data_IF_527092572810
#
_entry.id   IF_527092572810
#
_cell.length_a   1.000
_cell.length_b   1.000
_cell.length_c   1.000
_cell.angle_alpha   90.00
_cell.angle_beta   90.00
_cell.angle_gamma   90.00
#
_symmetry.space_group_name_H-M   'P 1'
#
loop_
_entity.id
_entity.type
_entity.pdbx_description
1 polymer ?
#
# COMPACT_ATOMS: atom_id res chain seq x y z
N UNK A 1 6.60 11.88 6.20
CA UNK A 1 7.09 11.27 7.43
C UNK A 1 6.59 10.31 8.25
N UNK A 2 5.87 10.81 8.85
CA UNK A 2 4.73 10.33 9.66
C UNK A 2 3.95 8.94 9.17
N UNK A 3 3.09 8.99 8.25
CA UNK A 3 2.24 8.60 7.33
C UNK A 3 3.26 7.15 6.78
N UNK A 4 4.00 7.44 6.44
CA UNK A 4 5.14 6.29 5.79
C UNK A 4 4.96 5.04 6.92
N UNK A 5 5.81 5.59 7.89
CA UNK A 5 5.99 4.17 9.09
C UNK A 5 4.94 3.94 9.35
N UNK A 6 3.62 4.42 9.98
CA UNK A 6 2.29 3.84 10.30
C UNK A 6 2.15 3.20 8.82
N UNK A 7 2.32 3.61 8.05
CA UNK A 7 1.89 1.75 6.39
C UNK A 7 2.52 1.08 7.29
N UNK A 8 3.92 1.33 7.19
CA UNK A 8 4.79 0.03 7.38
C UNK A 8 4.52 -0.74 8.89
N UNK A 9 4.21 -0.19 9.94
CA UNK A 9 4.07 -0.65 10.96
C UNK A 9 2.65 -1.60 11.12
N UNK A 10 1.40 -0.70 10.23
CA UNK A 10 0.41 -1.43 9.85
C UNK A 10 0.33 -3.03 9.36
N UNK A 11 1.26 -3.05 7.96
CA UNK A 11 1.72 -4.20 7.81
C UNK A 11 2.42 -5.00 8.21
N UNK A 12 3.44 -4.38 9.14
CA UNK A 12 3.88 -4.90 10.03
C UNK A 12 3.43 -5.44 11.25
N UNK A 13 2.48 -5.36 11.78
CA UNK A 13 1.10 -5.74 12.49
C UNK A 13 1.86 -5.22 14.06
N UNK A 14 3.12 -4.49 14.30
CA UNK A 14 3.18 -3.41 15.46
C UNK A 14 3.61 -2.28 15.34
N UNK A 15 3.24 -1.25 16.22
CA UNK A 15 3.61 -0.25 15.88
C UNK A 15 5.44 0.42 15.75
N UNK A 16 5.70 1.37 14.92
CA UNK A 16 6.80 1.67 14.65
C UNK A 16 6.69 3.49 15.18
N UNK A 17 7.57 3.49 16.44
CA UNK A 17 7.78 4.89 16.78
C UNK A 17 8.47 5.91 15.76
N UNK A 18 8.02 7.09 15.40
CA UNK A 18 8.55 7.99 14.71
C UNK A 18 8.41 9.09 15.30
N UNK A 19 9.94 9.55 15.80
CA UNK A 19 9.87 11.30 16.31
C UNK A 19 10.28 12.22 14.88
N UNK A 20 9.31 13.07 14.62
CA UNK A 20 10.08 14.22 13.43
C UNK A 20 10.62 14.63 14.60
N UNK A 21 11.66 16.37 14.05
CA UNK A 21 12.68 16.92 14.73
C UNK A 21 12.62 16.22 16.52
N UNK A 22 13.94 16.40 16.48
CA UNK A 22 14.12 15.85 18.10
C UNK A 22 15.60 16.08 18.03
N UNK A 23 15.53 16.29 19.65
CA UNK A 23 16.99 16.53 20.09
C UNK A 23 17.84 15.16 20.75
N UNK A 24 18.74 15.07 20.41
CA UNK A 24 19.84 13.97 21.04
C UNK A 24 20.66 14.44 22.32
N UNK A 25 20.23 14.56 23.20
CA UNK A 25 21.11 15.09 24.39
C UNK A 25 21.50 13.99 25.26
N UNK A 26 22.59 14.55 25.98
CA UNK A 26 23.34 13.62 27.37
C UNK A 26 22.83 14.54 28.58
N UNK A 27 22.37 14.07 29.30
CA UNK A 27 22.23 14.53 31.11
C UNK A 27 23.61 14.53 31.83
N UNK A 28 23.60 15.25 32.27
CA UNK A 28 25.11 15.25 33.26
C UNK A 28 24.07 14.96 34.70
N UNK A 29 25.44 14.62 35.43
CA UNK A 29 25.06 14.06 36.70
C UNK A 29 24.06 15.30 37.67
N UNK A 30 23.87 16.31 37.47
CA UNK A 30 23.53 17.43 38.10
C UNK A 30 22.21 17.64 37.38
N UNK A 31 21.27 16.48 36.53
CA UNK A 31 19.97 16.92 36.57
C UNK A 31 20.19 18.06 34.92
N UNK A 32 21.17 18.41 34.59
CA UNK A 32 21.44 19.87 33.70
C UNK A 32 21.02 18.54 32.49
N UNK A 33 20.66 19.33 31.24
CA UNK A 33 20.40 18.66 29.97
C UNK A 33 21.29 19.49 28.75
N UNK A 34 22.10 19.11 28.04
CA UNK A 34 23.31 18.93 27.18
C UNK A 34 22.56 18.58 25.72
N UNK A 35 22.32 19.67 24.96
CA UNK A 35 22.07 19.48 23.63
C UNK A 35 22.86 18.88 22.67
N UNK A 36 23.26 18.02 22.18
CA UNK A 36 24.62 17.38 21.38
C UNK A 36 24.03 17.71 19.95
N UNK A 37 23.41 17.07 19.13
CA UNK A 37 22.50 17.62 17.98
C UNK A 37 20.61 17.57 17.65
N UNK A 38 20.71 18.03 16.89
CA UNK A 38 19.06 17.76 16.53
C UNK A 38 18.91 17.62 15.43
N UNK A 39 18.37 16.21 15.07
CA UNK A 39 18.02 15.69 14.11
C UNK A 39 16.54 15.73 13.75
N UNK A 40 16.21 15.43 11.60
CA UNK A 40 14.90 15.99 11.66
C UNK A 40 13.93 14.61 12.31
N UNK A 41 14.23 13.59 12.11
CA UNK A 41 13.80 12.60 12.30
C UNK A 41 14.32 11.18 12.52
N UNK A 42 13.91 10.17 14.21
CA UNK A 42 14.31 8.99 14.59
C UNK A 42 13.11 8.07 14.41
N UNK A 43 14.15 6.61 14.25
CA UNK A 43 12.74 5.60 14.24
C UNK A 43 13.43 4.86 14.89
N UNK A 44 11.80 4.08 15.83
CA UNK A 44 12.31 3.09 16.99
C UNK A 44 11.46 1.87 16.38
N UNK A 45 11.93 0.92 16.29
CA UNK A 45 10.78 -0.17 15.62
C UNK A 45 10.53 -0.69 16.43
N UNK A 46 11.18 -1.47 17.89
CA UNK A 46 10.47 -2.15 18.68
C UNK A 46 10.74 -1.22 20.64
N UNK A 47 10.19 -0.34 20.50
CA UNK A 47 10.35 0.48 21.74
C UNK A 47 8.98 1.47 21.90
N UNK A 48 8.49 1.10 23.10
CA UNK A 48 7.81 2.28 23.74
C UNK A 48 7.71 4.05 23.50
N UNK A 49 7.00 4.42 23.74
CA UNK A 49 6.84 6.11 23.50
C UNK A 49 7.77 6.73 24.80
N UNK A 50 8.51 7.12 24.22
CA UNK A 50 9.59 8.06 25.14
C UNK A 50 8.66 9.15 25.58
N UNK A 51 8.71 9.42 26.85
CA UNK A 51 7.60 10.25 27.66
C UNK A 51 7.90 12.26 27.03
N UNK A 52 9.25 11.88 26.60
CA UNK A 52 9.84 13.31 25.81
C UNK A 52 9.88 13.58 24.83
N UNK A 53 10.49 14.53 23.88
CA UNK A 53 10.94 14.88 22.31
C UNK A 53 12.12 15.17 22.52
N UNK A 54 12.80 14.20 23.54
CA UNK A 54 14.62 14.06 23.34
C UNK A 54 14.68 12.42 23.54
N UNK A 55 15.91 12.43 22.95
CA UNK A 55 16.29 11.19 23.01
C UNK A 55 18.01 11.08 23.71
N UNK A 56 18.11 10.72 25.15
CA UNK A 56 18.86 10.70 25.76
C UNK A 56 19.89 9.38 25.41
N UNK A 57 20.84 9.99 25.07
CA UNK A 57 21.68 9.15 23.62
C UNK A 57 22.40 8.16 25.44
N UNK A 58 22.35 8.08 26.66
CA UNK A 58 23.59 7.51 27.63
C UNK A 58 22.34 6.92 28.53
N UNK A 59 20.98 6.74 28.68
CA UNK A 59 20.09 6.25 29.44
C UNK A 59 19.33 5.17 28.63
N UNK A 60 19.43 4.94 27.48
CA UNK A 60 18.76 3.73 25.99
C UNK A 60 19.11 3.47 25.59
N UNK A 61 18.74 2.73 24.80
CA UNK A 61 18.98 2.20 23.30
C UNK A 61 18.95 3.33 22.39
N UNK A 62 20.21 3.68 21.46
CA UNK A 62 19.77 4.14 20.60
C UNK A 62 18.83 3.99 19.68
N UNK A 63 18.60 5.06 18.26
CA UNK A 63 17.42 4.81 17.95
C UNK A 63 17.92 3.75 16.92
N UNK A 64 16.91 3.20 16.13
CA UNK A 64 17.10 2.12 14.39
C UNK A 64 17.77 2.73 13.90
N UNK A 65 17.09 3.78 13.12
CA UNK A 65 17.60 4.48 12.13
C UNK A 65 17.15 6.30 12.47
N UNK A 66 18.04 6.71 12.11
CA UNK A 66 18.34 8.45 12.36
C UNK A 66 18.11 9.18 11.13
N UNK A 67 17.08 10.56 10.50
CA UNK A 67 17.34 10.81 9.61
C UNK A 67 16.87 11.95 9.27
N UNK A 68 17.95 12.71 8.52
CA UNK A 68 18.50 14.29 8.03
C UNK A 68 18.51 14.41 6.73
N UNK A 69 17.43 15.72 6.18
CA UNK A 69 17.67 16.61 5.40
C UNK A 69 18.61 17.50 5.51
N UNK A 70 20.01 16.99 4.11
CA UNK A 70 20.84 17.60 4.24
C UNK A 70 20.82 18.78 3.26
N UNK A 71 20.34 20.12 3.64
CA UNK A 71 19.95 21.36 2.78
C UNK A 71 21.57 22.00 2.38
N UNK A 72 22.27 21.70 3.60
CA UNK A 72 24.20 22.62 3.61
C UNK A 72 25.08 21.91 3.31
N UNK A 73 24.80 20.74 3.34
CA UNK A 73 26.40 19.62 3.05
C UNK A 73 26.87 19.36 4.62
N UNK A 74 26.17 20.07 5.68
CA UNK A 74 26.86 19.99 6.88
C UNK A 74 26.60 18.61 7.96
N UNK A 75 25.71 17.82 7.15
CA UNK A 75 25.55 16.08 8.07
C UNK A 75 26.34 15.63 7.57
N UNK A 76 26.98 15.63 5.73
CA UNK A 76 28.03 14.59 5.51
C UNK A 76 29.28 15.09 5.92
N UNK A 77 29.79 16.55 6.12
CA UNK A 77 31.17 17.15 6.38
C UNK A 77 31.36 16.40 8.22
N UNK A 78 30.13 16.80 8.80
CA UNK A 78 30.22 16.91 10.22
C UNK A 78 29.49 16.22 11.29
N UNK A 79 28.11 16.13 11.31
CA UNK A 79 27.54 15.50 11.86
C UNK A 79 27.76 14.20 12.17
N UNK A 80 27.99 13.13 10.92
CA UNK A 80 28.24 11.59 10.98
C UNK A 80 29.04 11.55 11.71
N UNK A 81 30.65 12.15 11.47
CA UNK A 81 31.21 12.19 13.03
C UNK A 81 30.43 11.98 14.51
N UNK A 82 29.96 12.88 15.10
CA UNK A 82 29.32 12.67 15.98
C UNK A 82 28.58 11.94 16.20
N UNK A 83 27.25 11.29 15.48
CA UNK A 83 26.54 9.53 14.89
C UNK A 83 27.58 8.99 15.15
N UNK A 84 28.46 9.02 14.65
CA UNK A 84 29.03 7.13 14.96
C UNK A 84 29.76 7.17 16.08
N UNK A 85 30.32 8.46 16.70
CA UNK A 85 30.82 8.60 18.34
C UNK A 85 29.50 8.12 19.51
N UNK A 86 28.43 8.44 19.03
CA UNK A 86 26.98 7.81 19.81
C UNK A 86 26.55 6.45 19.46
N UNK A 87 27.42 6.23 18.26
CA UNK A 87 26.95 4.70 18.34
C UNK A 87 25.92 4.17 17.40
N UNK A 88 24.88 4.97 16.40
CA UNK A 88 23.60 5.19 15.99
C UNK A 88 24.06 3.60 15.06
N UNK A 89 23.25 3.28 14.63
CA UNK A 89 23.86 1.79 13.81
C UNK A 89 23.06 2.01 12.59
N UNK A 90 22.54 3.02 12.09
CA UNK A 90 21.75 3.40 10.59
C UNK A 90 21.64 4.77 11.10
N UNK A 91 21.94 6.09 9.82
CA UNK A 91 21.61 7.20 9.31
C UNK A 91 21.69 7.21 7.61
N UNK A 92 20.33 8.01 7.70
CA UNK A 92 19.63 8.38 6.71
C UNK A 92 19.41 9.80 6.04
N UNK A 93 20.52 9.88 4.91
CA UNK A 93 20.34 11.50 4.59
C UNK A 93 19.92 11.54 3.19
N UNK A 94 18.64 12.22 3.18
CA UNK A 94 18.19 12.45 2.27
C UNK A 94 18.86 14.54 1.91
N UNK A 95 19.40 14.79 0.57
CA UNK A 95 19.70 15.83 -0.32
C UNK A 95 18.72 16.45 -1.13
N UNK A 96 17.46 17.24 -0.31
CA UNK A 96 16.31 17.67 -1.66
C UNK A 96 16.93 18.34 -2.77
N UNK A 97 16.05 18.33 -3.93
CA UNK A 97 16.41 18.86 -4.63
C UNK A 97 15.77 20.71 -4.53
N UNK A 98 17.01 21.36 -5.29
CA UNK A 98 16.36 23.13 -4.95
C UNK A 98 15.53 23.21 -6.14
N UNK A 99 14.26 23.91 -5.77
CA UNK A 99 13.14 23.87 -6.62
C UNK A 99 13.39 24.77 -8.09
N UNK A 100 14.59 25.42 -8.30
CA UNK A 100 14.88 26.15 -9.40
C UNK A 100 15.88 24.91 -10.16
N UNK A 101 15.57 23.85 -9.75
CA UNK A 101 16.67 22.92 -10.83
C UNK A 101 15.56 22.13 -11.99
N UNK A 102 14.92 22.28 -13.26
CA UNK A 102 14.29 21.55 -13.57
C UNK A 102 14.55 19.87 -13.32
N UNK A 103 13.09 19.67 -13.43
CA UNK A 103 12.75 17.96 -13.02
C UNK A 103 13.61 17.09 -14.03
N UNK A 104 14.77 16.90 -14.16
CA UNK A 104 15.42 15.82 -14.76
C UNK A 104 16.40 15.27 -14.49
N UNK A 105 15.88 14.12 -14.71
CA UNK A 105 16.88 12.90 -15.22
C UNK A 105 18.12 12.33 -14.43
N UNK A 106 18.56 12.54 -13.41
CA UNK A 106 18.92 12.29 -12.34
C UNK A 106 18.34 10.73 -11.37
N UNK A 107 17.86 9.63 -12.29
CA UNK A 107 17.41 8.47 -12.08
C UNK A 107 17.90 7.97 -10.73
N UNK A 108 19.08 8.59 -9.93
CA UNK A 108 19.64 8.13 -8.72
C UNK A 108 19.08 8.78 -7.43
N UNK A 109 18.91 7.70 -6.83
CA UNK A 109 18.33 8.21 -4.95
C UNK A 109 19.33 8.83 -4.74
N UNK A 110 18.85 10.41 -4.25
CA UNK A 110 19.53 11.29 -3.61
C UNK A 110 19.22 10.94 -1.86
N UNK A 111 18.66 10.29 -1.50
CA UNK A 111 19.01 9.56 -0.24
C UNK A 111 20.46 8.75 -0.30
N UNK A 112 20.77 9.23 0.70
CA UNK A 112 22.07 7.88 0.99
C UNK A 112 21.96 6.94 2.49
N UNK A 113 22.25 5.73 2.80
CA UNK A 113 21.98 5.00 3.66
C UNK A 113 23.24 5.03 4.54
N UNK A 114 23.71 5.33 5.48
CA UNK A 114 25.05 5.29 5.81
C UNK A 114 24.97 3.67 7.07
N UNK A 115 25.23 2.61 7.32
CA UNK A 115 25.86 1.94 8.02
C UNK A 115 26.83 1.90 8.81
N UNK A 116 26.68 1.81 10.58
CA UNK A 116 27.90 2.22 11.29
C UNK A 116 28.20 0.61 11.13
N UNK A 117 29.73 0.75 10.92
CA UNK A 117 30.93 -0.79 10.26
C UNK A 117 32.32 0.24 11.69
N UNK A 118 32.40 -0.92 12.27
CA UNK A 118 34.02 -0.34 12.90
C UNK A 118 34.15 0.71 13.70
N UNK A 119 33.13 1.81 14.10
CA UNK A 119 33.12 2.77 14.58
C UNK A 119 33.08 4.34 13.37
N UNK A 120 32.41 3.71 12.11
CA UNK A 120 32.50 4.91 11.28
C UNK A 120 31.59 4.18 10.37
N UNK A 121 30.69 5.27 9.71
CA UNK A 121 30.06 5.38 8.60
C UNK A 121 30.31 4.79 7.53
N UNK A 122 30.00 3.39 6.27
CA UNK A 122 29.91 3.11 5.30
C UNK A 122 28.22 3.24 4.54
N UNK A 123 28.87 3.59 3.47
CA UNK A 123 27.28 3.42 2.40
C UNK A 123 26.32 2.19 2.08
N UNK A 124 25.28 1.48 2.51
CA UNK A 124 24.40 1.31 1.25
C UNK A 124 23.22 1.26 0.38
N UNK A 125 23.20 0.39 0.01
CA UNK A 125 22.56 0.82 -1.15
C UNK A 125 21.01 0.06 -0.47
N UNK A 126 20.44 -0.61 0.56
CA UNK A 126 19.89 -1.14 1.67
C UNK A 126 19.75 -0.53 2.89
N UNK A 127 18.32 -0.10 3.84
CA UNK A 127 18.40 -0.20 5.07
C UNK A 127 18.86 -1.91 5.51
N UNK A 128 19.35 -2.06 7.04
CA UNK A 128 19.90 -2.59 7.49
C UNK A 128 18.33 -3.12 8.57
N UNK A 129 18.07 -1.53 9.08
CA UNK A 129 16.70 -1.75 10.37
C UNK A 129 15.52 -1.99 9.46
N UNK A 130 15.45 -1.20 8.06
CA UNK A 130 14.42 -1.62 7.49
C UNK A 130 14.30 -2.91 6.58
N UNK A 131 14.53 -3.51 6.79
CA UNK A 131 15.32 -5.05 5.62
C UNK A 131 14.52 -5.15 4.48
N UNK A 132 15.73 -4.56 3.65
CA UNK A 132 15.55 -4.36 2.31
C UNK A 132 14.45 -3.82 1.19
N UNK A 133 14.58 -2.49 2.17
CA UNK A 133 14.31 -0.93 1.88
C UNK A 133 15.29 -0.62 1.21
N UNK A 134 14.94 -0.22 -0.27
CA UNK A 134 16.30 0.58 -1.06
C UNK A 134 16.04 1.86 -1.02
N UNK A 135 17.19 2.58 -1.13
CA UNK A 135 17.40 3.74 -0.65
C UNK A 135 16.74 4.53 -1.66
N UNK A 136 16.74 4.08 -3.37
CA UNK A 136 15.86 4.32 -4.02
C UNK A 136 14.10 4.61 -3.52
N UNK A 137 13.63 3.19 -3.16
CA UNK A 137 12.15 3.40 -2.44
C UNK A 137 12.34 4.36 -1.34
N UNK A 138 12.67 4.49 -0.44
CA UNK A 138 12.69 5.31 0.60
C UNK A 138 12.67 6.64 0.18
N UNK A 139 13.80 7.03 -0.84
CA UNK A 139 13.96 8.69 -1.30
C UNK A 139 12.47 8.75 -1.83
N UNK A 140 12.02 8.18 -2.87
CA UNK A 140 10.75 7.58 -3.56
C UNK A 140 9.72 8.21 -2.69
N UNK A 141 9.37 7.41 -1.40
CA UNK A 141 8.86 7.55 -0.58
C UNK A 141 8.19 8.37 0.32
N UNK A 142 9.40 9.21 0.67
CA UNK A 142 9.41 10.17 1.28
C UNK A 142 9.12 11.59 0.46
N UNK A 143 9.12 12.14 -0.90
CA UNK A 143 9.02 12.79 -1.57
C UNK A 143 7.65 12.70 -2.97
N UNK A 144 6.91 11.16 -2.81
CA UNK A 144 6.00 11.35 -3.38
C UNK A 144 4.64 12.33 -2.84
N UNK A 145 4.31 12.87 -3.58
CA UNK A 145 3.06 13.22 -2.73
C UNK A 145 1.45 12.59 -2.83
N UNK A 146 1.62 12.00 -3.74
CA UNK A 146 0.52 10.78 -3.92
C UNK A 146 1.39 9.33 -4.24
N UNK A 147 1.00 8.69 -3.19
CA UNK A 147 1.91 7.32 -2.81
C UNK A 147 1.49 6.60 -4.48
N UNK A 148 2.72 6.04 -4.98
CA UNK A 148 1.98 5.15 -6.25
C UNK A 148 1.78 3.43 -5.86
N UNK A 149 1.18 2.81 -6.35
CA UNK A 149 1.34 1.61 -6.34
C UNK A 149 2.31 0.61 -6.12
N UNK A 150 3.17 0.93 -6.59
CA UNK A 150 4.95 0.37 -6.42
C UNK A 150 5.48 0.83 -4.84
N UNK A 151 4.69 2.22 -4.47
CA UNK A 151 5.67 2.58 -3.63
C UNK A 151 4.76 2.16 -2.27
N UNK A 152 2.99 1.67 -2.44
CA UNK A 152 2.45 0.76 -1.25
C UNK A 152 2.91 -0.46 -1.43
N UNK A 153 3.15 -0.95 -2.60
CA UNK A 153 3.78 -2.25 -2.20
C UNK A 153 5.40 -2.73 -1.88
N UNK A 154 5.76 -1.88 -1.59
CA UNK A 154 7.14 -1.66 -1.39
C UNK A 154 7.00 -1.52 0.34
N UNK A 155 6.67 -0.53 0.55
CA UNK A 155 5.92 -0.29 1.98
C UNK A 155 5.43 -1.65 2.90
N UNK A 156 4.43 -2.27 1.89
CA UNK A 156 3.84 -3.45 2.14
C UNK A 156 5.12 -4.99 2.79
N UNK A 157 5.63 -4.85 1.55
CA UNK A 157 6.33 -5.82 1.15
C UNK A 157 7.63 -5.53 2.89
N UNK A 158 8.05 -4.34 2.94
CA UNK A 158 9.19 -4.17 4.37
C UNK A 158 8.16 -4.29 5.85
N UNK A 159 6.92 -4.12 5.80
CA UNK A 159 6.37 -4.01 6.90
C UNK A 159 6.19 -5.67 7.39
N UNK A 160 5.70 -6.56 6.22
CA UNK A 160 5.43 -7.83 5.96
C UNK A 160 6.92 -8.89 6.84
N UNK A 161 8.10 -8.53 6.57
CA UNK A 161 9.27 -9.15 6.73
C UNK A 161 9.83 -8.27 8.06
N UNK A 162 9.43 -7.38 8.54
CA UNK A 162 9.55 -7.25 9.87
C UNK A 162 8.78 -8.07 10.57
N UNK A 163 7.73 -7.72 10.36
CA UNK A 163 6.36 -8.45 10.92
C UNK A 163 6.81 -10.19 11.39
N UNK A 164 7.02 -10.39 9.96
CA UNK A 164 7.67 -12.03 10.42
C UNK A 164 9.24 -12.39 11.20
N UNK A 165 10.27 -11.52 10.89
CA UNK A 165 11.37 -11.54 11.65
C UNK A 165 10.59 -11.19 13.24
N UNK A 166 9.91 -11.09 13.31
CA UNK A 166 9.63 -10.27 14.98
C UNK A 166 8.28 -11.11 15.43
N UNK A 167 7.75 -11.89 14.63
CA UNK A 167 5.99 -12.88 14.83
C UNK A 167 5.19 -11.88 15.60
N UNK A 168 5.24 -10.78 15.20
CA UNK A 168 3.62 -9.90 14.65
C UNK A 168 3.43 -9.63 13.73
N UNK A 169 3.71 -10.31 12.43
CA UNK A 169 2.92 -10.39 11.61
C UNK A 169 1.61 -10.24 11.51
N UNK A 170 0.83 -9.98 10.66
CA UNK A 170 -0.31 -9.93 10.29
C UNK A 170 -0.94 -11.23 10.36
N UNK A 171 0.00 -12.63 9.96
CA UNK A 171 -0.13 -13.84 10.12
C UNK A 171 -0.28 -14.45 11.10
N UNK A 172 0.31 -13.65 11.89
CA UNK A 172 1.02 -14.59 13.58
C UNK A 172 0.02 -14.29 14.99
N UNK A 173 -0.94 -13.07 14.01
CA UNK A 173 -2.71 -13.07 14.98
C UNK A 173 -3.52 -14.20 14.09
N UNK A 174 -3.86 -15.47 15.28
CA UNK A 174 -4.49 -16.44 14.68
C UNK A 174 -5.90 -16.09 14.55
N UNK A 175 -6.09 -15.16 14.97
CA UNK A 175 -7.85 -14.18 14.80
C UNK A 175 -8.02 -13.75 13.54
N UNK A 176 -7.12 -12.51 13.34
CA UNK A 176 -6.82 -12.10 12.03
C UNK A 176 -6.46 -12.73 11.29
N UNK A 177 -6.05 -13.67 11.22
CA UNK A 177 -5.43 -14.62 9.68
C UNK A 177 -6.45 -15.76 9.40
N UNK A 178 -7.34 -15.92 10.98
CA UNK A 178 -8.69 -16.52 10.45
C UNK A 178 -10.30 -15.63 9.52
N UNK A 179 -10.16 -14.66 9.96
CA UNK A 179 -10.83 -13.43 9.42
C UNK A 179 -10.58 -13.17 8.08
N UNK A 180 -9.62 -13.25 7.92
CA UNK A 180 -8.86 -12.95 6.18
C UNK A 180 -9.09 -14.25 5.22
N UNK A 181 -8.97 -14.71 5.88
CA UNK A 181 -9.70 -16.12 5.05
C UNK A 181 -10.89 -16.57 5.25
N UNK A 182 -11.61 -16.16 5.98
CA UNK A 182 -12.72 -16.16 5.53
C UNK A 182 -13.41 -15.26 4.13
N UNK A 183 -13.07 -13.92 4.55
CA UNK A 183 -13.07 -13.00 3.79
C UNK A 183 -12.65 -13.36 2.35
N UNK A 184 -11.02 -13.53 2.42
CA UNK A 184 -10.83 -14.31 1.36
C UNK A 184 -11.86 -15.63 0.37
N UNK A 185 -12.06 -15.99 1.37
CA UNK A 185 -13.67 -17.27 0.89
C UNK A 185 -14.63 -17.17 0.37
N UNK A 186 -15.50 -16.15 1.32
CA UNK A 186 -16.20 -14.84 0.79
C UNK A 186 -16.53 -14.89 -0.65
N UNK A 187 -15.38 -13.70 -0.81
CA UNK A 187 -14.97 -12.74 -1.84
C UNK A 187 -14.92 -13.97 -3.31
N UNK A 188 -14.70 -15.41 -2.80
CA UNK A 188 -13.81 -16.07 -3.73
C UNK A 188 -15.44 -16.83 -4.39
N UNK A 189 -16.37 -17.13 -3.48
CA UNK A 189 -17.97 -17.72 -3.92
C UNK A 189 -19.13 -16.64 -4.44
N UNK A 190 -18.87 -14.89 -3.46
CA UNK A 190 -19.60 -13.90 -4.61
C UNK A 190 -19.04 -13.86 -5.87
N UNK A 191 -17.80 -13.61 -6.13
CA UNK A 191 -17.14 -13.78 -7.58
C UNK A 191 -17.76 -15.17 -8.00
N UNK A 192 -17.48 -16.25 -8.08
CA UNK A 192 -18.28 -17.26 -8.66
C UNK A 192 -19.75 -17.19 -8.75
N UNK A 193 -20.59 -16.38 -7.90
CA UNK A 193 -21.49 -16.40 -8.19
C UNK A 193 -22.23 -15.50 -9.20
N UNK A 194 -21.50 -14.16 -8.77
CA UNK A 194 -21.86 -13.11 -10.19
C UNK A 194 -21.42 -13.29 -11.49
N UNK A 195 -20.76 -14.33 -11.70
CA UNK A 195 -19.93 -14.49 -13.05
C UNK A 195 -21.30 -16.08 -13.20
N UNK A 196 -21.34 -16.56 -12.30
CA UNK A 196 -22.62 -17.70 -13.38
C UNK A 196 -23.89 -16.74 -13.46
N UNK A 197 -23.67 -15.75 -12.58
CA UNK A 197 -24.95 -15.05 -13.18
C UNK A 197 -25.11 -14.16 -14.46
N UNK A 198 -23.89 -13.51 -14.45
CA UNK A 198 -23.68 -12.85 -15.99
C UNK A 198 -23.51 -13.79 -16.97
N UNK A 199 -22.97 -14.88 -17.14
CA UNK A 199 -23.02 -16.19 -17.63
C UNK A 199 -24.17 -16.68 -18.22
N UNK A 200 -25.05 -17.21 -17.45
CA UNK A 200 -26.54 -16.97 -17.42
C UNK A 200 -27.23 -16.19 -18.45
N UNK A 201 -27.31 -15.09 -17.98
CA UNK A 201 -28.14 -14.28 -18.88
C UNK A 201 -27.13 -14.03 -20.41
N UNK A 202 -25.67 -13.79 -20.14
CA UNK A 202 -25.34 -14.16 -21.90
C UNK A 202 -25.99 -15.30 -22.51
N UNK A 203 -26.10 -16.44 -21.90
CA UNK A 203 -26.73 -17.05 -22.76
C UNK A 203 -27.79 -17.26 -23.38
N UNK A 204 -28.81 -17.00 -22.15
CA UNK A 204 -29.98 -16.53 -22.21
C UNK A 204 -30.41 -15.41 -23.55
N UNK A 205 -29.45 -14.83 -23.43
CA UNK A 205 -29.55 -13.42 -24.75
C UNK A 205 -29.13 -14.18 -25.95
N UNK A 206 -27.98 -14.72 -26.28
CA UNK A 206 -27.75 -15.63 -26.68
C UNK A 206 -28.94 -16.48 -27.79
N UNK A 207 -29.44 -17.50 -26.46
CA UNK A 207 -30.29 -18.12 -27.18
C UNK A 207 -31.98 -17.87 -27.88
N UNK A 208 -31.98 -16.76 -26.92
CA UNK A 208 -33.55 -15.88 -27.49
C UNK A 208 -32.85 -14.78 -29.10
N UNK A 209 -31.88 -14.45 -29.72
CA UNK A 209 -31.07 -13.78 -30.71
C UNK A 209 -31.74 -15.10 -31.35
N UNK A 210 -31.18 -16.60 -30.55
CA UNK A 210 -30.44 -17.18 -32.30
C UNK A 210 -31.61 -17.82 -32.26
N UNK A 211 -32.76 -18.01 -31.79
CA UNK A 211 -34.16 -18.74 -31.80
C UNK A 211 -35.01 -17.70 -32.96
N UNK A 212 -34.46 -16.28 -32.73
CA UNK A 212 -35.22 -14.79 -33.31
C UNK A 212 -34.89 -15.37 -34.59
N UNK A 213 -33.11 -15.14 -35.20
CA UNK A 213 -32.56 -15.13 -35.85
C UNK A 213 -32.98 -16.53 -37.02
N UNK A 214 -33.33 -17.65 -36.39
CA UNK A 214 -33.41 -18.96 -36.89
C UNK A 214 -35.22 -18.69 -37.90
N UNK A 215 -35.80 -18.08 -37.04
CA UNK A 215 -37.06 -17.90 -37.79
C UNK A 215 -37.11 -16.52 -38.53
N UNK A 216 -36.26 -16.45 -38.88
CA UNK A 216 -35.87 -14.98 -39.79
C UNK A 216 -36.52 -13.39 -39.37
N UNK A 217 -36.77 -13.59 -37.72
CA UNK A 217 -37.49 -11.97 -37.44
C UNK A 217 -35.90 -11.44 -37.12
N UNK A 218 -36.06 -10.41 -37.45
CA UNK A 218 -35.10 -9.50 -37.29
C UNK A 218 -34.84 -8.74 -36.17
N UNK A 219 -33.68 -8.92 -34.92
CA UNK A 219 -33.10 -8.48 -33.87
C UNK A 219 -33.37 -6.83 -34.16
N UNK A 220 -34.12 -6.14 -33.66
CA UNK A 220 -33.86 -4.63 -34.11
C UNK A 220 -33.07 -4.09 -32.68
N UNK A 221 -32.84 -2.97 -32.73
CA UNK A 221 -32.39 -1.94 -31.46
C UNK A 221 -32.74 -2.33 -30.34
N UNK A 222 -33.64 -2.44 -31.00
CA UNK A 222 -35.34 -2.23 -29.30
C UNK A 222 -35.51 -3.64 -28.67
N UNK A 223 -34.97 -4.63 -29.06
CA UNK A 223 -35.06 -6.22 -29.04
C UNK A 223 -33.91 -6.29 -27.78
N UNK A 224 -32.92 -5.44 -28.64
CA UNK A 224 -31.30 -6.04 -28.13
C UNK A 224 -30.99 -5.20 -26.66
N UNK A 225 -31.76 -3.75 -27.05
CA UNK A 225 -31.75 -2.84 -25.52
C UNK A 225 -32.88 -4.00 -24.42
N UNK A 226 -33.94 -4.07 -24.94
CA UNK A 226 -34.62 -4.92 -24.38
C UNK A 226 -34.27 -6.18 -23.59
N UNK A 227 -33.30 -7.26 -24.33
CA UNK A 227 -32.12 -7.83 -23.94
C UNK A 227 -31.42 -7.68 -22.97
N UNK A 228 -30.52 -6.31 -23.50
CA UNK A 228 -29.59 -6.10 -21.99
C UNK A 228 -30.06 -5.97 -20.65
N UNK A 229 -30.74 -5.25 -21.19
CA UNK A 229 -31.87 -4.66 -19.49
C UNK A 229 -32.76 -6.29 -18.83
N UNK A 230 -32.14 -7.52 -19.06
CA UNK A 230 -32.56 -8.82 -18.13
C UNK A 230 -31.86 -8.48 -16.65
N UNK A 231 -32.82 -9.32 -15.80
CA UNK A 231 -32.15 -9.46 -14.54
C UNK A 231 -31.74 -10.46 -14.19
N UNK A 232 -31.35 -11.49 -13.17
CA UNK A 232 -30.75 -12.69 -13.02
C UNK A 232 -31.76 -13.49 -12.60
N UNK A 233 -33.11 -13.09 -12.29
CA UNK A 233 -34.31 -14.22 -12.00
C UNK A 233 -34.74 -14.06 -13.13
N UNK A 234 -34.57 -13.73 -14.44
CA UNK A 234 -35.58 -13.83 -15.56
C UNK A 234 -35.45 -15.34 -15.95
N UNK A 235 -37.07 -15.99 -16.38
CA UNK A 235 -37.12 -17.06 -16.79
C UNK A 235 -36.84 -17.17 -18.26
N UNK A 236 -35.55 -17.74 -18.75
CA UNK A 236 -35.35 -18.57 -19.39
C UNK A 236 -35.97 -18.77 -20.55
N UNK A 237 -36.56 -19.91 -20.10
CA UNK A 237 -37.75 -20.80 -20.91
C UNK A 237 -38.78 -20.16 -21.53
N UNK A 238 -39.22 -19.13 -20.71
CA UNK A 238 -40.33 -18.16 -21.04
C UNK A 238 -40.43 -17.62 -22.03
N UNK A 239 -38.82 -16.83 -21.87
CA UNK A 239 -38.52 -16.17 -23.11
C UNK A 239 -38.20 -16.86 -24.57
N UNK A 240 -37.67 -17.98 -24.12
CA UNK A 240 -37.26 -18.49 -25.74
C UNK A 240 -38.71 -19.03 -25.90
N UNK A 241 -39.37 -19.57 -25.48
CA UNK A 241 -41.00 -19.90 -26.25
C UNK A 241 -41.53 -18.73 -26.35
N UNK A 242 -42.05 -17.29 -26.09
CA UNK A 242 -41.82 -16.63 -26.79
C UNK A 242 -41.21 -16.34 -27.79
N UNK A 243 -39.63 -16.25 -28.28
CA UNK A 243 -39.48 -16.16 -29.29
C UNK A 243 -39.82 -17.12 -29.91
N UNK A 244 -40.13 -18.61 -29.66
CA UNK A 244 -40.28 -19.28 -30.77
C UNK A 244 -41.74 -19.47 -31.29
N UNK A 245 -42.77 -18.43 -30.42
CA UNK A 245 -44.19 -18.42 -30.98
C UNK A 245 -44.61 -17.10 -31.21
N UNK A 246 -43.55 -16.25 -31.59
CA UNK A 246 -44.10 -14.45 -31.77
C UNK A 246 -44.20 -14.71 -33.60
N UNK A 247 -44.64 -13.64 -34.24
CA UNK A 247 -44.62 -14.02 -35.48
C UNK A 247 -43.87 -12.99 -36.12
N UNK A 248 -43.38 -11.84 -35.05
CA UNK A 248 -42.81 -10.95 -35.72
C UNK A 248 -42.24 -9.94 -34.70
N UNK A 249 -40.93 -9.45 -34.42
CA UNK A 249 -40.37 -8.32 -33.68
C UNK A 249 -41.17 -7.92 -32.62
N UNK A 250 -42.49 -7.32 -33.45
CA UNK A 250 -43.33 -6.44 -32.21
C UNK A 250 -43.92 -7.56 -31.31
N UNK A 251 -44.67 -8.58 -32.08
CA UNK A 251 -45.11 -9.32 -31.24
C UNK A 251 -44.21 -10.20 -30.36
N UNK A 252 -43.10 -10.41 -30.80
CA UNK A 252 -42.30 -11.01 -29.18
C UNK A 252 -41.96 -9.48 -28.40
N UNK A 253 -41.77 -8.61 -28.86
CA UNK A 253 -41.88 -7.37 -27.29
C UNK A 253 -42.75 -7.49 -26.51
N UNK A 254 -44.10 -7.59 -27.20
CA UNK A 254 -45.62 -7.19 -26.50
C UNK A 254 -45.86 -8.93 -25.50
N UNK A 255 -45.36 -9.74 -26.21
CA UNK A 255 -45.67 -11.08 -25.65
C UNK A 255 -44.26 -10.92 -23.94
N UNK A 256 -43.28 -10.73 -24.29
CA UNK A 256 -42.27 -10.48 -23.20
C UNK A 256 -42.63 -9.80 -21.99
N UNK A 257 -43.59 -8.69 -22.80
CA UNK A 257 -44.28 -7.37 -21.49
C UNK A 257 -45.05 -7.55 -21.05
N UNK A 258 -45.91 -8.92 -21.48
CA UNK A 258 -47.52 -9.20 -20.69
C UNK A 258 -47.02 -10.03 -19.98
N UNK A 259 -45.60 -10.75 -19.86
CA UNK A 259 -45.29 -11.67 -19.49
C UNK A 259 -44.48 -11.72 -17.65
N UNK A 260 -44.55 -10.03 -17.79
CA UNK A 260 -43.99 -9.62 -16.07
C UNK A 260 -42.48 -10.07 -15.88
N UNK A 261 -41.99 -9.78 -16.83
CA UNK A 261 -40.73 -9.88 -16.55
C UNK A 261 -39.72 -8.46 -16.82
#
# INVERSE_FOLDING_TARGET
>A
MTGLVREIGLARGSEILALGSVDLVQFTDEGGRNVLLQADAVFFLNRPWPKEKAVDVDAGPAPDVLLEVDHTTDVRRGKLSVYASLGLPEVWVEVPQPEWLAPRESGWPRLTIYLLEGGRYVESARSRAFAGWTAAEIHRALNEEVRSLETVAALRRVGRRLGRAMGTGPDDDLFLAAEREESREQGRQEGREEGRQLGRLDATRLMVRQTLAARAIPVSEEIDAWLAGLSADTDTASLVEAAVECRDAEDFLCRVQKSGH
#
